data_IF_943974821244
#
_entry.id   IF_943974821244
#
_cell.length_a   1.000
_cell.length_b   1.000
_cell.length_c   1.000
_cell.angle_alpha   90.00
_cell.angle_beta   90.00
_cell.angle_gamma   90.00
#
_symmetry.space_group_name_H-M   'P 1'
#
loop_
_entity.id
_entity.type
_entity.pdbx_description
1 polymer ?
#
# COMPACT_ATOMS: atom_id res chain seq x y z
N UNK A 1 -9.94 -19.14 -26.83
CA UNK A 1 -8.84 -18.98 -25.51
C UNK A 1 -9.05 -17.94 -25.55
N UNK A 2 -9.77 -17.39 -23.89
CA UNK A 2 -9.47 -16.16 -23.62
C UNK A 2 -8.30 -15.72 -22.90
N UNK A 3 -7.61 -14.96 -23.36
CA UNK A 3 -6.07 -14.73 -22.51
C UNK A 3 -6.76 -13.71 -21.54
N UNK A 4 -6.79 -14.03 -20.51
CA UNK A 4 -6.81 -13.71 -19.06
C UNK A 4 -5.83 -12.58 -18.81
N UNK A 5 -5.42 -11.33 -19.43
CA UNK A 5 -4.23 -10.43 -19.83
C UNK A 5 -4.22 -9.91 -18.06
N UNK A 6 -3.00 -10.19 -17.30
CA UNK A 6 -3.04 -9.56 -15.98
C UNK A 6 -2.55 -8.41 -15.84
N UNK A 7 -3.98 -7.66 -15.22
CA UNK A 7 -3.84 -6.33 -14.93
C UNK A 7 -2.80 -6.59 -14.15
N UNK A 8 -2.07 -5.81 -13.74
CA UNK A 8 -1.13 -5.65 -13.38
C UNK A 8 -0.46 -4.04 -13.31
N UNK A 9 -2.21 -3.27 -12.65
CA UNK A 9 -2.25 -2.09 -12.59
C UNK A 9 -1.64 -1.79 -11.23
N UNK A 10 -0.65 -0.75 -11.64
CA UNK A 10 0.47 -0.29 -10.19
C UNK A 10 -0.36 1.09 -10.61
N UNK A 11 -1.00 1.90 -9.82
CA UNK A 11 -1.60 2.57 -9.45
C UNK A 11 -0.63 3.44 -8.73
N UNK A 12 -0.02 4.51 -9.47
CA UNK A 12 0.98 5.47 -9.04
C UNK A 12 0.45 6.20 -8.74
N UNK A 13 0.25 7.00 -7.58
CA UNK A 13 -0.11 8.62 -7.11
C UNK A 13 0.60 9.48 -6.48
N UNK A 14 1.17 9.96 -7.59
CA UNK A 14 2.18 11.13 -7.67
C UNK A 14 1.24 12.19 -7.97
N UNK A 15 1.19 13.31 -6.45
CA UNK A 15 0.41 14.70 -6.22
C UNK A 15 -0.66 14.73 -5.30
N UNK A 16 -0.57 14.53 -4.16
CA UNK A 16 -1.37 15.97 -3.02
C UNK A 16 -0.49 16.08 -1.64
N UNK A 17 0.61 17.29 -1.45
CA UNK A 17 1.40 17.05 -0.74
C UNK A 17 1.25 17.57 1.04
N UNK A 18 -0.37 17.65 1.20
CA UNK A 18 -0.56 18.05 2.30
C UNK A 18 -1.30 17.71 2.94
N UNK A 19 -0.93 17.37 4.48
CA UNK A 19 -1.95 16.88 5.72
C UNK A 19 -1.91 15.54 6.16
N UNK A 20 -2.11 14.96 7.32
CA UNK A 20 -2.98 13.41 6.97
C UNK A 20 -4.07 13.63 6.42
N UNK A 21 -3.98 12.21 5.75
CA UNK A 21 -5.23 12.24 4.41
C UNK A 21 -6.35 11.59 5.75
N UNK A 22 -7.60 12.09 5.60
CA UNK A 22 -8.60 11.24 5.94
C UNK A 22 -9.21 10.22 4.73
N UNK A 23 -9.71 9.05 4.92
CA UNK A 23 -11.08 8.19 4.26
C UNK A 23 -11.17 8.42 3.39
N UNK A 24 -12.55 9.77 3.63
CA UNK A 24 -12.83 10.56 2.99
C UNK A 24 -11.97 11.27 1.22
N UNK A 25 -11.03 11.60 2.01
CA UNK A 25 -10.27 12.37 0.87
C UNK A 25 -9.38 11.74 0.37
N UNK A 26 -8.77 10.36 0.68
CA UNK A 26 -7.76 8.97 0.33
C UNK A 26 -8.92 8.39 -1.06
N UNK A 27 -10.47 8.58 -0.54
CA UNK A 27 -11.45 7.93 -1.66
C UNK A 27 -11.39 8.94 -2.55
N UNK A 28 -12.02 9.82 -2.25
CA UNK A 28 -12.03 10.84 -2.91
C UNK A 28 -11.26 11.21 -3.83
N UNK A 29 -9.62 10.84 -4.00
CA UNK A 29 -8.77 11.27 -4.37
C UNK A 29 -8.24 9.56 -5.55
N UNK A 30 -9.01 8.76 -4.89
CA UNK A 30 -8.77 7.48 -5.59
C UNK A 30 -9.79 7.12 -7.03
N UNK A 31 -11.15 7.49 -6.42
CA UNK A 31 -12.34 6.82 -7.30
C UNK A 31 -12.26 7.64 -8.43
N UNK A 32 -11.94 8.24 -8.84
CA UNK A 32 -11.28 8.74 -10.30
C UNK A 32 -10.92 7.66 -11.00
N UNK A 33 -10.03 6.95 -10.58
CA UNK A 33 -8.70 5.67 -11.02
C UNK A 33 -9.70 4.36 -11.18
N UNK A 34 -11.01 4.15 -9.91
CA UNK A 34 -11.32 3.04 -9.70
C UNK A 34 -12.25 2.88 -10.44
N UNK A 35 -12.75 3.94 -11.13
CA UNK A 35 -14.10 4.34 -12.14
C UNK A 35 -13.17 3.77 -13.51
N UNK A 36 -12.38 3.99 -13.72
CA UNK A 36 -11.21 3.66 -14.91
C UNK A 36 -10.47 2.25 -15.00
N UNK A 37 -10.43 1.26 -14.01
CA UNK A 37 -10.38 0.45 -13.92
C UNK A 37 -11.34 -0.83 -14.22
N UNK A 38 -10.87 -1.51 -15.43
CA UNK A 38 -11.74 -2.68 -15.99
C UNK A 38 -12.38 -3.39 -14.53
N UNK A 39 -13.69 -4.04 -14.40
CA UNK A 39 -13.96 -4.75 -13.34
C UNK A 39 -13.46 -6.11 -13.97
N UNK A 40 -12.64 -6.54 -13.11
CA UNK A 40 -12.03 -8.21 -13.19
C UNK A 40 -13.63 -8.66 -12.80
N UNK A 41 -13.16 -10.25 -14.08
CA UNK A 41 -14.23 -11.07 -13.78
C UNK A 41 -13.72 -12.18 -12.40
N UNK A 42 -12.68 -11.79 -12.00
CA UNK A 42 -12.31 -12.93 -11.07
C UNK A 42 -11.82 -11.81 -9.67
N UNK A 43 -11.89 -12.68 -8.47
CA UNK A 43 -11.18 -11.38 -7.65
C UNK A 43 -9.76 -11.28 -7.93
N UNK A 44 -9.73 -10.27 -7.49
CA UNK A 44 -8.11 -9.33 -7.22
C UNK A 44 -7.14 -9.16 -5.95
N UNK A 45 -6.73 -9.91 -6.34
CA UNK A 45 -5.20 -9.38 -4.83
C UNK A 45 -4.67 -8.17 -4.75
N UNK A 46 -4.79 -7.35 -3.52
CA UNK A 46 -4.45 -6.49 -3.64
C UNK A 46 -2.77 -6.14 -2.90
N UNK A 47 -2.02 -5.60 -3.09
CA UNK A 47 -0.68 -5.44 -2.09
C UNK A 47 -0.63 -3.47 -1.93
N UNK A 48 -0.79 -3.00 -1.23
CA UNK A 48 -0.78 -1.73 -0.59
C UNK A 48 0.65 -1.26 -0.03
N UNK A 49 0.70 -0.29 -0.92
CA UNK A 49 2.07 0.42 -0.42
C UNK A 49 1.59 2.35 0.34
N UNK A 50 2.16 1.99 1.71
CA UNK A 50 1.64 3.59 2.51
C UNK A 50 2.68 4.14 2.50
N UNK A 51 3.01 5.30 2.47
CA UNK A 51 3.46 6.45 2.98
C UNK A 51 2.91 6.92 4.77
N UNK A 52 4.63 6.68 5.34
CA UNK A 52 4.21 7.15 6.22
C UNK A 52 4.54 8.03 6.98
N UNK A 53 5.46 9.07 6.46
CA UNK A 53 5.73 10.70 6.55
C UNK A 53 5.15 11.31 7.24
N UNK A 54 3.69 11.44 7.29
CA UNK A 54 2.50 12.32 8.51
C UNK A 54 2.37 11.34 9.43
N UNK A 55 2.31 10.16 9.38
CA UNK A 55 2.02 9.67 11.08
C UNK A 55 3.02 9.77 11.88
N UNK A 56 2.75 9.88 13.17
CA UNK A 56 3.38 10.56 13.64
C UNK A 56 4.81 9.39 14.68
N UNK A 57 5.45 10.04 15.31
CA UNK A 57 6.62 8.83 15.17
C UNK A 57 6.44 8.02 16.17
N UNK A 58 5.07 8.28 17.27
CA UNK A 58 4.71 7.21 17.78
C UNK A 58 4.08 6.21 17.28
N UNK A 59 2.82 6.40 16.45
CA UNK A 59 2.48 5.87 15.51
C UNK A 59 3.40 5.03 14.68
N UNK A 60 4.19 5.74 14.52
CA UNK A 60 4.99 4.58 12.91
C UNK A 60 6.35 3.70 14.22
N UNK A 61 6.32 3.74 15.44
CA UNK A 61 7.16 3.26 16.52
C UNK A 61 6.14 2.05 16.83
N UNK A 62 4.73 1.97 16.86
CA UNK A 62 3.39 1.03 17.10
C UNK A 62 3.84 0.35 16.05
N UNK A 63 3.34 0.72 14.10
CA UNK A 63 3.59 0.04 13.32
C UNK A 63 5.03 -0.67 13.13
N UNK A 64 5.64 -0.33 13.19
CA UNK A 64 6.44 -1.18 13.60
C UNK A 64 7.09 -2.06 14.91
N UNK A 65 6.50 -2.22 16.02
CA UNK A 65 6.45 -3.01 16.95
C UNK A 65 5.32 -4.10 16.43
N UNK A 66 4.37 -3.95 16.33
CA UNK A 66 3.24 -4.42 16.68
C UNK A 66 2.37 -4.91 15.03
N UNK A 67 2.83 -4.43 13.88
CA UNK A 67 2.19 -4.00 13.01
C UNK A 67 0.88 -3.09 12.89
N UNK A 68 0.26 -3.54 11.75
CA UNK A 68 -1.30 -2.73 11.22
C UNK A 68 -2.46 -3.72 12.22
N UNK A 69 -3.15 -3.11 12.93
CA UNK A 69 -3.95 -3.91 13.67
C UNK A 69 -3.72 -5.19 14.31
N UNK A 70 -2.76 -5.18 14.98
CA UNK A 70 -2.03 -6.48 15.64
C UNK A 70 -1.66 -7.14 14.81
N UNK A 71 -1.78 -7.29 13.26
CA UNK A 71 -1.37 -8.24 12.65
C UNK A 71 0.35 -8.88 12.70
N UNK A 72 0.80 -8.42 13.54
CA UNK A 72 2.71 -8.48 14.11
C UNK A 72 3.49 -8.02 13.08
N UNK A 73 4.33 -7.52 13.91
CA UNK A 73 5.42 -6.70 13.40
C UNK A 73 5.87 -6.87 11.59
N UNK A 74 5.90 -5.65 10.87
CA UNK A 74 6.82 -5.60 9.40
C UNK A 74 8.07 -6.48 9.62
N UNK A 75 7.98 -7.08 8.41
CA UNK A 75 10.25 -7.02 8.25
C UNK A 75 10.18 -5.80 7.86
N UNK A 76 11.65 -4.84 8.49
CA UNK A 76 12.24 -4.07 8.82
C UNK A 76 13.27 -4.09 7.45
N UNK A 77 13.24 -2.91 6.66
CA UNK A 77 14.05 -3.25 5.46
C UNK A 77 14.85 -1.80 5.94
N UNK A 78 15.52 -1.91 7.09
CA UNK A 78 16.55 -0.24 7.56
C UNK A 78 17.22 -0.16 8.81
N UNK A 79 18.78 -0.17 8.30
CA UNK A 79 19.77 0.63 9.49
C UNK A 79 20.71 1.01 8.99
N UNK A 80 21.59 0.24 7.88
CA UNK A 80 22.69 0.30 7.28
C UNK A 80 23.02 0.28 5.87
N UNK A 81 22.11 0.15 4.91
CA UNK A 81 22.12 0.35 3.11
C UNK A 81 21.94 1.54 2.49
N UNK A 82 22.90 1.32 1.55
CA UNK A 82 22.86 2.87 0.94
C UNK A 82 21.45 3.03 0.27
N UNK A 83 20.54 4.27 0.14
CA UNK A 83 19.27 4.27 -0.66
C UNK A 83 18.62 3.60 -1.39
N UNK A 84 19.73 3.79 -2.50
CA UNK A 84 19.32 2.57 -3.54
C UNK A 84 19.13 0.91 -3.77
N UNK A 85 20.02 1.13 -2.45
CA UNK A 85 19.91 -0.83 -1.95
C UNK A 85 18.84 -0.95 -1.25
N UNK A 86 18.58 0.21 -0.23
CA UNK A 86 16.97 -0.37 0.76
C UNK A 86 16.03 -0.28 -0.20
N UNK A 87 16.38 0.64 -1.36
CA UNK A 87 14.57 0.73 -2.09
C UNK A 87 14.56 -0.37 -2.90
N UNK A 88 15.51 -1.09 -3.77
CA UNK A 88 15.46 -2.32 -4.49
C UNK A 88 15.14 -3.41 -4.06
N UNK A 89 15.66 -3.31 -2.32
CA UNK A 89 15.32 -4.68 -1.56
C UNK A 89 13.69 -4.38 -1.02
N UNK A 90 12.96 -3.36 -0.50
CA UNK A 90 12.40 -3.04 -0.36
C UNK A 90 10.82 -3.43 -1.35
N UNK A 91 11.75 -3.48 -2.97
CA UNK A 91 10.33 -3.25 -3.96
C UNK A 91 10.54 -5.07 -3.92
N UNK A 92 11.98 -5.36 -4.17
CA UNK A 92 11.76 -7.07 -4.08
C UNK A 92 11.30 -7.96 -3.14
N UNK A 93 11.12 -7.57 -2.13
CA UNK A 93 10.75 -7.92 -0.78
C UNK A 93 9.04 -8.65 -1.27
N UNK A 94 8.54 -9.43 -0.91
CA UNK A 94 7.45 -9.76 -1.45
C UNK A 94 7.14 -9.41 0.03
N UNK A 95 5.78 -8.67 -0.21
CA UNK A 95 4.94 -8.55 1.61
C UNK A 95 3.62 -9.50 1.85
N UNK A 96 4.40 -9.50 2.98
CA UNK A 96 3.04 -10.83 3.66
C UNK A 96 2.40 -9.79 4.31
N UNK A 97 1.16 -10.52 4.96
CA UNK A 97 -0.10 -9.72 5.85
C UNK A 97 0.49 -8.74 7.04
N UNK A 98 1.59 -9.08 7.62
CA UNK A 98 2.25 -8.31 8.30
C UNK A 98 3.27 -7.19 7.61
N UNK A 99 3.17 -6.90 6.48
CA UNK A 99 4.14 -6.30 5.58
C UNK A 99 5.33 -6.17 5.85
N UNK A 100 6.02 -5.03 5.22
CA UNK A 100 7.26 -4.73 4.66
C UNK A 100 7.54 -3.22 5.00
N UNK A 101 8.40 -2.60 5.88
CA UNK A 101 8.35 -1.41 6.66
C UNK A 101 10.09 -0.83 6.13
N UNK A 102 10.28 -0.17 5.34
CA UNK A 102 11.63 0.85 4.84
C UNK A 102 11.24 1.52 5.51
N UNK A 103 11.89 1.76 6.50
CA UNK A 103 12.53 2.82 7.57
C UNK A 103 13.59 4.02 7.25
N UNK A 104 14.20 3.52 6.84
CA UNK A 104 15.60 4.02 6.74
C UNK A 104 15.75 5.17 5.32
N UNK A 105 14.63 5.70 4.80
CA UNK A 105 14.32 6.49 3.63
C UNK A 105 12.82 7.45 4.13
N UNK A 106 13.45 9.00 3.79
CA UNK A 106 12.13 9.77 3.82
C UNK A 106 11.52 9.95 2.34
N UNK A 107 10.97 9.46 2.29
CA UNK A 107 9.44 8.89 3.07
C UNK A 107 9.53 7.89 3.57
N UNK A 108 9.15 7.38 4.77
CA UNK A 108 9.11 5.99 5.58
C UNK A 108 7.95 5.13 4.73
N UNK A 109 8.15 3.72 4.09
CA UNK A 109 6.82 3.45 3.38
C UNK A 109 6.94 1.87 3.90
N UNK A 110 5.69 1.44 3.46
CA UNK A 110 4.77 0.10 4.43
C UNK A 110 4.42 -0.66 3.19
N UNK A 111 4.42 -1.95 2.87
CA UNK A 111 3.94 -2.55 1.86
C UNK A 111 3.37 -3.87 2.72
N UNK A 112 2.04 -3.99 2.43
CA UNK A 112 0.94 -4.81 3.14
C UNK A 112 0.48 -5.40 1.73
N UNK A 113 -0.11 -6.87 2.24
CA UNK A 113 -0.96 -7.41 1.55
C UNK A 113 -1.78 -7.24 1.92
N UNK A 114 -2.57 -6.90 0.97
CA UNK A 114 -4.36 -6.87 1.39
C UNK A 114 -5.21 -8.46 0.92
N UNK A 115 -6.59 -8.74 1.19
CA UNK A 115 -7.22 -9.61 0.80
C UNK A 115 -7.42 -10.06 -0.76
N UNK A 116 -8.21 -10.40 -0.78
CA UNK A 116 -8.78 -10.76 -2.02
C UNK A 116 -10.35 -9.82 -2.41
N UNK A 117 -10.77 -9.42 -3.00
CA UNK A 117 -11.55 -7.90 -3.73
C UNK A 117 -12.20 -8.80 -4.22
N UNK A 118 -13.59 -8.38 -4.70
CA UNK A 118 -14.16 -8.52 -5.94
C UNK A 118 -14.53 -7.44 -7.13
N UNK A 119 -13.54 -6.19 -6.76
CA UNK A 119 -13.42 -5.59 -7.74
C UNK A 119 -12.08 -4.37 -7.61
N UNK A 120 -11.03 -3.80 -8.46
CA UNK A 120 -10.43 -2.78 -7.77
C UNK A 120 -11.04 -1.72 -6.98
N UNK A 121 -11.63 -1.16 -7.11
CA UNK A 121 -12.81 -0.69 -6.06
C UNK A 121 -12.77 -0.73 -4.81
N UNK A 122 -13.09 -1.91 -4.65
CA UNK A 122 -13.32 -2.66 -3.39
C UNK A 122 -11.39 -2.70 -2.65
N UNK A 123 -10.97 -3.08 -3.25
CA UNK A 123 -9.33 -3.04 -2.76
C UNK A 123 -9.03 -1.59 -2.01
N UNK A 124 -9.49 -0.29 -3.33
CA UNK A 124 -8.79 0.98 -3.12
C UNK A 124 -9.79 0.95 -1.75
N UNK A 125 -10.90 1.17 -1.60
CA UNK A 125 -11.85 1.17 -0.42
C UNK A 125 -11.22 0.79 0.64
N UNK A 126 -10.36 -0.57 1.04
CA UNK A 126 -10.10 -1.52 1.69
C UNK A 126 -8.53 -0.92 2.29
N UNK A 127 -8.32 -0.64 1.37
CA UNK A 127 -6.38 0.30 1.10
C UNK A 127 -6.81 1.51 1.62
N UNK A 128 -7.72 2.27 1.37
CA UNK A 128 -7.98 3.54 2.32
C UNK A 128 -8.20 3.42 3.62
N UNK A 129 -9.01 2.53 4.29
CA UNK A 129 -9.23 2.52 5.70
C UNK A 129 -8.44 1.54 6.58
N UNK A 130 -7.58 0.85 5.88
CA UNK A 130 -6.24 0.15 6.18
C UNK A 130 -5.46 0.75 7.32
N UNK A 131 -5.12 2.58 7.08
CA UNK A 131 -4.33 2.45 7.94
C UNK A 131 -4.34 4.34 7.72
N UNK A 132 -5.43 4.89 8.70
CA UNK A 132 -5.62 5.75 8.49
C UNK A 132 -4.50 7.08 9.19
N UNK A 133 -5.02 8.18 8.41
CA UNK A 133 -3.70 8.82 8.44
C UNK A 133 -2.55 8.67 8.13
N UNK A 134 -2.08 7.49 7.43
CA UNK A 134 -1.47 6.75 6.09
C UNK A 134 -1.31 7.59 4.68
N UNK A 135 -0.86 7.95 3.88
CA UNK A 135 -1.19 8.08 2.50
C UNK A 135 -1.16 6.40 1.80
N UNK A 136 -2.37 6.38 1.53
CA UNK A 136 -2.07 5.34 0.40
C UNK A 136 -1.33 5.68 -0.79
N UNK A 137 -0.39 5.73 -1.42
CA UNK A 137 0.34 5.67 -2.35
C UNK A 137 0.37 4.86 -3.77
N UNK A 138 0.03 3.43 -3.63
CA UNK A 138 -0.10 2.38 -4.55
C UNK A 138 -1.40 1.45 -4.16
N UNK A 139 -1.37 1.43 -5.12
CA UNK A 139 -2.32 -0.52 -4.97
C UNK A 139 -1.57 -1.13 -5.85
N UNK A 140 -1.27 -2.24 -5.98
CA UNK A 140 -0.97 -3.09 -6.82
C UNK A 140 -1.72 -4.60 -6.83
N UNK A 141 -2.50 -4.53 -8.20
CA UNK A 141 -3.25 -5.46 -8.25
C UNK A 141 -3.26 -6.95 -8.99
N UNK A 142 -3.51 -8.01 -8.71
CA UNK A 142 -2.88 -9.26 -9.89
C UNK A 142 -4.48 -10.06 -9.31
N UNK A 143 -4.64 -10.44 -10.78
CA UNK A 143 -6.09 -11.33 -10.79
C UNK A 143 -5.46 -12.62 -10.38
N UNK A 144 -6.68 -13.49 -8.87
CA UNK A 144 -6.65 -14.72 -8.38
C UNK A 144 -6.86 -15.49 -9.61
#
# INVERSE_FOLDING_TARGET
MRFAVPIAAAVLLSGCNQGPETVEQCYSRLSRLADTLPSAASPVHAVYTFDLSKIDSDRRNQIAASGIDGRGPPTIIAANQPAGVAGAAFENTQPGPNGVLLSAQAPALLRVAGGAHASAGDAIRDGCRMLPGARLKAVALTAG
#
